data_IF_822839000932
#
_entry.id   IF_822839000932
#
_cell.length_a   1.000
_cell.length_b   1.000
_cell.length_c   1.000
_cell.angle_alpha   90.00
_cell.angle_beta   90.00
_cell.angle_gamma   90.00
#
_symmetry.space_group_name_H-M   'P 1'
#
loop_
_entity.id
_entity.type
_entity.pdbx_description
1 polymer ?
#
# COMPACT_ATOMS: atom_id res chain seq x y z
N UNK A 1 26.30 -12.45 4.16
CA UNK A 1 25.68 -12.26 5.25
C UNK A 1 25.79 -10.72 6.42
N UNK A 2 26.99 -10.68 6.51
CA UNK A 2 27.59 -9.30 6.91
C UNK A 2 26.52 -7.94 6.49
N UNK A 3 26.17 -7.59 5.26
CA UNK A 3 25.61 -6.69 4.64
C UNK A 3 24.02 -6.83 5.08
N UNK A 4 23.56 -8.16 5.17
CA UNK A 4 22.11 -8.62 5.85
C UNK A 4 21.99 -8.15 7.17
N UNK A 5 22.96 -8.57 8.28
CA UNK A 5 22.68 -8.41 9.67
C UNK A 5 23.28 -6.87 9.71
N UNK A 6 23.28 -5.87 8.91
CA UNK A 6 23.46 -4.43 9.03
C UNK A 6 22.28 -3.61 8.71
N UNK A 7 21.81 -4.22 7.72
CA UNK A 7 20.71 -3.82 6.88
C UNK A 7 19.59 -4.23 7.77
N UNK A 8 19.46 -5.27 8.76
CA UNK A 8 18.41 -5.21 10.21
C UNK A 8 18.61 -4.34 11.40
N UNK A 9 20.14 -4.00 11.41
CA UNK A 9 20.33 -3.26 12.64
C UNK A 9 19.80 -2.16 12.00
N UNK A 10 20.21 -1.35 11.02
CA UNK A 10 19.75 -0.12 10.61
C UNK A 10 18.63 0.02 10.32
N UNK A 11 17.32 -0.97 9.98
CA UNK A 11 16.30 -0.87 9.88
C UNK A 11 15.63 -0.90 11.55
N UNK A 12 16.31 -1.56 12.77
CA UNK A 12 15.84 -1.62 13.88
C UNK A 12 16.74 -0.27 14.64
N UNK A 13 17.49 0.42 14.18
CA UNK A 13 18.01 1.59 14.53
C UNK A 13 17.37 2.84 14.16
N UNK A 14 17.28 2.93 12.82
CA UNK A 14 16.09 3.38 12.34
C UNK A 14 14.63 3.75 12.76
N UNK A 15 13.91 2.89 13.56
CA UNK A 15 12.65 2.65 14.19
C UNK A 15 12.73 3.46 15.72
N UNK A 16 13.91 2.88 16.41
CA UNK A 16 13.85 4.40 17.54
C UNK A 16 14.75 5.18 17.56
N UNK A 17 15.76 5.70 16.53
CA UNK A 17 16.36 6.92 16.63
C UNK A 17 15.35 7.87 15.66
N UNK A 18 15.02 7.32 14.72
CA UNK A 18 14.65 8.29 13.57
C UNK A 18 12.58 8.36 13.64
N UNK A 19 12.62 7.40 14.17
CA UNK A 19 11.00 7.13 14.42
C UNK A 19 10.53 8.20 15.61
N UNK A 20 11.17 7.67 16.99
CA UNK A 20 11.13 9.08 17.81
C UNK A 20 11.28 10.05 17.56
N UNK A 21 12.14 10.78 16.86
CA UNK A 21 12.33 12.04 16.28
C UNK A 21 10.63 12.49 15.54
N UNK A 22 10.85 11.89 14.75
CA UNK A 22 9.67 12.03 13.71
C UNK A 22 8.69 12.39 14.72
N UNK A 23 8.17 11.35 15.53
CA UNK A 23 7.13 11.21 16.12
C UNK A 23 7.08 12.79 17.19
N UNK A 24 8.45 13.11 17.79
CA UNK A 24 8.31 14.41 18.48
C UNK A 24 8.40 15.62 17.80
N UNK A 25 8.53 15.60 16.03
CA UNK A 25 8.03 16.67 15.22
C UNK A 25 6.82 16.70 14.83
N UNK A 26 6.17 15.84 14.88
CA UNK A 26 4.69 15.67 14.86
C UNK A 26 3.86 16.46 15.88
N UNK A 27 3.81 15.42 17.13
CA UNK A 27 3.42 15.91 17.95
C UNK A 27 2.03 14.74 18.66
N UNK A 28 2.19 14.24 18.60
CA UNK A 28 0.90 13.02 19.46
C UNK A 28 0.49 13.26 20.31
N UNK A 29 -1.24 13.05 20.18
CA UNK A 29 -1.76 13.77 20.96
C UNK A 29 -2.44 12.23 21.63
N UNK A 30 -1.96 11.79 22.76
CA UNK A 30 -2.68 10.29 22.94
C UNK A 30 -4.15 10.32 23.34
N UNK A 31 -4.32 11.68 23.75
CA UNK A 31 -6.09 11.98 24.49
C UNK A 31 -6.99 12.50 23.40
N UNK A 32 -6.48 12.47 21.96
CA UNK A 32 -7.47 12.23 20.77
C UNK A 32 -7.81 10.98 20.44
N UNK A 33 -9.57 11.13 20.59
CA UNK A 33 -10.07 10.25 20.32
C UNK A 33 -10.06 9.62 18.79
N UNK A 34 -9.89 8.54 17.45
CA UNK A 34 -9.92 8.55 16.49
C UNK A 34 -10.97 8.53 15.46
N UNK A 35 -11.07 9.05 14.66
CA UNK A 35 -12.51 8.99 13.88
C UNK A 35 -13.08 7.87 14.27
N UNK A 36 -12.54 6.72 13.43
CA UNK A 36 -13.71 5.01 13.92
C UNK A 36 -13.93 5.37 15.41
N UNK A 37 -13.86 6.10 16.72
CA UNK A 37 -14.73 6.13 17.47
C UNK A 37 -15.38 7.23 17.62
N UNK A 38 -15.02 8.35 16.54
CA UNK A 38 -16.10 9.92 17.39
C UNK A 38 -17.29 9.66 15.77
N UNK A 39 -16.69 8.92 14.92
CA UNK A 39 -17.63 9.40 13.31
C UNK A 39 -18.14 7.69 13.17
N UNK A 40 -18.31 6.89 14.03
CA UNK A 40 -18.56 5.41 13.27
C UNK A 40 -19.83 5.00 13.21
N UNK A 41 -19.84 4.47 11.59
CA UNK A 41 -20.77 4.62 11.01
C UNK A 41 -21.47 3.22 10.46
N UNK A 42 -20.48 2.22 10.85
CA UNK A 42 -20.60 0.90 10.19
C UNK A 42 -19.78 -0.03 9.42
N UNK A 43 -19.69 1.23 8.23
CA UNK A 43 -19.19 1.11 7.15
C UNK A 43 -17.89 1.71 6.73
N UNK A 44 -17.75 2.80 6.71
CA UNK A 44 -16.23 3.91 6.78
C UNK A 44 -14.99 3.50 7.73
N UNK A 45 -16.14 3.82 9.12
CA UNK A 45 -15.60 4.02 10.40
C UNK A 45 -15.66 2.68 11.22
N UNK A 46 -15.25 2.31 10.95
CA UNK A 46 -15.02 0.46 11.95
C UNK A 46 -13.97 0.47 13.19
N UNK A 47 -14.29 0.61 14.37
CA UNK A 47 -13.28 0.35 15.53
C UNK A 47 -12.78 -1.24 15.09
N UNK A 48 -11.38 -1.49 15.26
CA UNK A 48 -10.89 -2.58 14.99
C UNK A 48 -9.75 -2.73 16.02
N UNK A 49 -9.80 -3.94 16.40
CA UNK A 49 -8.60 -4.49 17.31
C UNK A 49 -7.45 -4.02 16.66
N UNK A 50 -5.82 -3.70 17.38
CA UNK A 50 -4.96 -3.46 17.04
C UNK A 50 -4.26 -4.24 16.02
N UNK A 51 -4.16 -6.06 16.39
CA UNK A 51 -3.49 -6.82 15.58
C UNK A 51 -3.99 -6.59 13.90
N UNK A 52 -5.81 -6.67 13.95
CA UNK A 52 -6.27 -6.45 12.69
C UNK A 52 -5.51 -5.34 11.93
N UNK A 53 -5.39 -4.35 12.62
CA UNK A 53 -5.01 -2.72 11.91
C UNK A 53 -3.30 -2.70 11.56
N UNK A 54 -2.76 -3.39 12.09
CA UNK A 54 -1.41 -3.65 11.82
C UNK A 54 -1.59 -4.85 10.48
N UNK A 55 -2.15 -6.00 10.66
CA UNK A 55 -2.45 -7.05 9.43
C UNK A 55 -2.70 -6.14 8.30
N UNK A 56 -3.95 -5.16 8.12
CA UNK A 56 -4.33 -4.34 7.29
C UNK A 56 -3.36 -3.25 6.58
N UNK A 57 -2.16 -2.88 7.45
CA UNK A 57 -1.61 -1.38 7.20
C UNK A 57 -0.52 -2.99 6.49
N UNK A 58 -0.10 -3.79 6.70
CA UNK A 58 1.13 -4.95 6.42
C UNK A 58 0.72 -5.63 5.08
N UNK A 59 -0.37 -6.08 4.77
CA UNK A 59 -1.16 -6.51 3.57
C UNK A 59 -1.23 -5.31 2.44
N UNK A 60 -1.06 -3.89 2.97
CA UNK A 60 -1.03 -2.38 2.21
C UNK A 60 -0.05 -2.60 1.38
N UNK A 61 1.12 -2.94 2.48
CA UNK A 61 2.62 -2.28 2.03
C UNK A 61 3.04 -3.39 1.30
N UNK A 62 2.82 -4.68 1.85
CA UNK A 62 3.41 -6.01 1.04
C UNK A 62 3.32 -6.16 -0.26
N UNK A 63 1.85 -6.33 -1.06
CA UNK A 63 1.58 -6.49 -2.36
C UNK A 63 2.96 -7.49 -2.53
N UNK A 64 2.99 -7.32 -4.32
CA UNK A 64 3.94 -8.02 -4.53
C UNK A 64 5.59 -7.92 -4.06
N UNK A 65 5.86 -7.27 -2.82
CA UNK A 65 7.60 -6.62 -2.75
C UNK A 65 7.73 -8.01 -1.45
N UNK A 66 7.39 -8.69 -1.00
CA UNK A 66 7.62 -10.37 -0.61
C UNK A 66 8.45 -11.25 -1.50
N UNK A 67 7.84 -11.06 -2.20
CA UNK A 67 8.66 -11.97 -3.83
C UNK A 67 9.45 -10.96 -4.04
N UNK A 68 9.69 -9.76 -4.75
CA UNK A 68 10.32 -8.99 -5.78
C UNK A 68 11.37 -8.38 -4.49
N UNK A 69 11.39 -8.29 -3.48
CA UNK A 69 12.21 -8.23 -2.80
C UNK A 69 13.63 -8.78 -2.21
N UNK A 70 13.48 -9.91 -2.42
CA UNK A 70 14.57 -11.03 -2.47
C UNK A 70 15.28 -11.33 -3.81
N UNK A 71 14.23 -11.21 -4.85
CA UNK A 71 15.03 -11.38 -5.94
C UNK A 71 15.44 -10.28 -6.46
N UNK A 72 15.27 -9.26 -6.60
CA UNK A 72 16.00 -8.15 -6.40
C UNK A 72 17.36 -7.98 -6.01
N UNK A 73 17.05 -8.53 -4.59
CA UNK A 73 18.12 -8.31 -3.74
C UNK A 73 19.24 -9.42 -4.01
N UNK A 74 18.75 -10.14 -4.70
CA UNK A 74 19.83 -11.49 -5.21
C UNK A 74 20.50 -10.68 -6.39
N UNK A 75 19.88 -10.61 -7.43
CA UNK A 75 20.09 -10.07 -9.01
C UNK A 75 21.09 -8.65 -8.60
N UNK A 76 21.10 -7.77 -7.64
CA UNK A 76 21.47 -6.44 -8.06
C UNK A 76 22.40 -5.96 -6.76
N UNK A 77 22.59 -7.78 -5.55
CA UNK A 77 23.28 -7.75 -4.49
C UNK A 77 23.31 -6.39 -3.33
N UNK A 78 24.39 -6.63 -2.85
CA UNK A 78 24.22 -5.89 -1.58
C UNK A 78 23.59 -4.27 -1.83
N UNK A 79 24.37 -3.36 -3.01
CA UNK A 79 23.59 -2.14 -3.05
C UNK A 79 21.96 -1.89 -3.19
N UNK A 80 21.68 -3.14 -3.48
CA UNK A 80 19.72 -2.79 -3.22
C UNK A 80 19.14 -2.92 -2.39
N UNK A 81 20.06 -4.08 -1.71
CA UNK A 81 19.26 -3.68 0.34
C UNK A 81 19.84 -2.96 0.93
N UNK A 82 21.00 -2.07 0.88
CA UNK A 82 21.47 -0.62 1.62
C UNK A 82 19.83 0.73 0.99
N UNK A 83 19.73 0.43 -0.33
CA UNK A 83 18.66 1.19 -0.94
C UNK A 83 17.61 1.24 -0.68
N UNK A 84 16.90 0.10 -0.54
CA UNK A 84 15.54 -0.86 -0.21
C UNK A 84 15.49 -0.08 1.26
N UNK A 85 16.62 -0.46 2.96
CA UNK A 85 16.64 -0.10 3.26
C UNK A 85 16.57 1.57 4.20
N UNK A 86 17.68 2.71 3.32
CA UNK A 86 17.19 3.56 3.27
C UNK A 86 16.37 4.31 2.59
N UNK A 87 15.74 3.68 1.70
CA UNK A 87 14.24 4.19 1.56
C UNK A 87 12.85 3.79 1.84
N UNK A 88 13.29 2.59 2.85
CA UNK A 88 12.30 2.82 4.06
C UNK A 88 12.28 3.18 5.11
N UNK A 89 13.30 3.45 5.51
CA UNK A 89 13.80 4.20 6.70
C UNK A 89 13.18 6.30 6.45
N UNK A 90 14.06 6.92 5.86
CA UNK A 90 13.47 7.96 4.95
C UNK A 90 12.07 8.07 4.26
N UNK A 91 11.88 7.70 3.43
CA UNK A 91 10.66 8.06 3.13
C UNK A 91 9.03 7.34 3.09
N UNK A 92 9.35 5.71 2.92
CA UNK A 92 8.74 4.87 3.39
C UNK A 92 7.73 4.93 4.85
N UNK A 93 8.37 5.23 5.67
CA UNK A 93 7.87 4.82 7.26
C UNK A 93 7.34 6.29 7.30
N UNK A 94 8.12 7.04 7.44
CA UNK A 94 7.85 8.61 7.23
C UNK A 94 6.61 9.28 6.75
N UNK A 95 6.30 8.74 5.52
CA UNK A 95 5.37 8.84 4.23
C UNK A 95 3.66 8.72 4.93
N UNK A 96 4.08 7.44 5.53
CA UNK A 96 2.77 6.56 5.89
C UNK A 96 2.48 7.33 7.09
N UNK A 97 3.21 7.31 8.32
CA UNK A 97 2.84 7.95 9.07
C UNK A 97 2.32 9.31 9.21
N UNK A 98 2.90 9.72 8.03
CA UNK A 98 2.63 11.48 8.46
C UNK A 98 1.61 11.53 7.41
N UNK A 99 0.63 10.31 6.63
CA UNK A 99 -0.18 10.60 5.48
C UNK A 99 -1.52 9.97 7.19
N UNK A 100 -1.04 9.13 7.34
CA UNK A 100 -2.18 8.50 8.70
C UNK A 100 -2.40 9.81 9.56
N UNK A 101 -1.55 9.96 10.23
CA UNK A 101 -1.35 11.95 10.81
C UNK A 101 -2.57 13.08 10.69
N UNK A 102 -1.86 12.99 9.18
CA UNK A 102 -2.90 14.18 8.83
C UNK A 102 -4.41 13.71 8.37
N UNK A 103 -4.47 12.38 8.19
CA UNK A 103 -5.85 11.71 8.12
C UNK A 103 -6.65 11.32 9.29
N UNK A 104 -5.93 11.30 10.73
CA UNK A 104 -7.04 11.32 11.86
C UNK A 104 -7.12 13.18 12.19
N UNK A 105 -6.28 13.95 12.00
CA UNK A 105 -6.52 14.97 12.27
C UNK A 105 -7.07 15.90 11.15
N UNK A 106 -7.77 15.20 10.12
CA UNK A 106 -9.14 15.32 9.60
C UNK A 106 -9.92 14.79 9.12
N UNK A 107 -9.84 14.45 10.21
CA UNK A 107 -11.13 13.20 10.70
C UNK A 107 -11.40 12.16 9.76
N UNK A 108 -10.72 11.03 9.52
CA UNK A 108 -10.23 10.71 8.50
C UNK A 108 -10.28 10.88 6.87
N UNK A 109 -10.13 11.64 6.56
CA UNK A 109 -10.08 12.67 4.83
C UNK A 109 -8.98 11.46 4.06
N UNK A 110 -9.54 11.22 3.16
CA UNK A 110 -8.31 11.01 2.13
C UNK A 110 -7.11 11.73 1.37
N UNK A 111 -6.27 11.53 1.33
CA UNK A 111 -4.77 12.39 0.88
C UNK A 111 -5.58 13.82 -0.50
N UNK A 112 -6.50 12.86 -1.71
CA UNK A 112 -6.53 14.44 -2.09
C UNK A 112 -7.64 15.31 -2.04
N UNK A 113 -8.58 14.37 -0.80
CA UNK A 113 -9.77 15.41 -0.31
C UNK A 113 -9.18 16.82 0.80
N UNK A 114 -8.15 15.99 1.39
CA UNK A 114 -6.94 16.77 2.53
C UNK A 114 -6.20 17.73 1.60
N UNK A 115 -5.68 17.88 0.62
CA UNK A 115 -4.94 18.67 -0.74
C UNK A 115 -6.13 19.27 -1.17
N UNK A 116 -6.75 18.90 -1.51
CA UNK A 116 -8.17 19.77 -1.36
C UNK A 116 -8.77 21.09 -1.23
N UNK A 117 -8.95 20.42 0.24
CA UNK A 117 -9.00 21.30 1.35
C UNK A 117 -7.70 23.07 1.52
N UNK A 118 -6.61 22.52 1.82
CA UNK A 118 -5.61 23.45 1.71
C UNK A 118 -4.85 24.21 0.66
N UNK A 119 -5.06 23.17 -1.00
CA UNK A 119 -4.46 23.66 -1.87
C UNK A 119 -5.68 24.13 -2.96
N UNK A 120 -6.94 24.02 -2.73
CA UNK A 120 -8.10 24.44 -3.19
C UNK A 120 -8.41 23.58 -4.42
N UNK A 121 -9.61 23.02 -5.26
CA UNK A 121 -10.10 22.48 -6.30
C UNK A 121 -9.20 21.97 -7.14
N UNK A 122 -8.53 23.22 -7.33
CA UNK A 122 -7.66 22.61 -8.76
C UNK A 122 -6.60 21.84 -8.68
N UNK A 123 -5.99 21.45 -7.70
CA UNK A 123 -5.32 20.46 -6.70
C UNK A 123 -6.20 19.15 -6.36
N UNK A 124 -6.79 19.69 -5.94
CA UNK A 124 -8.23 17.85 -5.52
C UNK A 124 -8.28 17.36 -6.96
N UNK A 125 -8.73 17.96 -7.74
CA UNK A 125 -9.05 17.67 -9.14
C UNK A 125 -7.72 16.95 -9.90
N UNK A 126 -6.76 17.08 -9.67
CA UNK A 126 -5.02 16.45 -9.76
C UNK A 126 -4.57 15.16 -9.23
N UNK A 127 -4.94 15.36 -7.75
CA UNK A 127 -4.53 14.07 -7.19
C UNK A 127 -5.46 13.08 -7.14
N UNK A 128 -7.01 13.16 -7.84
CA UNK A 128 -7.83 12.67 -7.61
C UNK A 128 -7.51 11.83 -8.92
N UNK A 129 -6.99 12.53 -10.01
CA UNK A 129 -6.90 11.83 -11.74
C UNK A 129 -5.18 10.67 -11.32
N UNK A 130 -4.30 11.98 -10.60
CA UNK A 130 -3.36 11.14 -10.42
C UNK A 130 -3.35 9.63 -9.21
N UNK A 131 -4.23 9.50 -8.41
CA UNK A 131 -4.65 8.48 -7.52
C UNK A 131 -5.41 7.33 -8.63
N UNK A 132 -6.33 7.98 -9.30
CA UNK A 132 -6.90 6.92 -10.24
C UNK A 132 -5.56 6.26 -11.05
N UNK A 133 -5.20 6.85 -11.68
CA UNK A 133 -4.26 5.99 -12.67
C UNK A 133 -3.20 5.37 -12.19
N UNK A 134 -2.98 5.72 -10.19
CA UNK A 134 -1.82 5.04 -9.92
C UNK A 134 -2.57 4.03 -9.22
N UNK A 135 -3.92 3.77 -8.97
CA UNK A 135 -4.78 2.70 -8.32
C UNK A 135 -4.49 1.89 -10.04
N UNK A 136 -4.87 2.40 -11.01
CA UNK A 136 -5.00 1.26 -12.11
C UNK A 136 -4.00 0.38 -12.42
N UNK A 137 -2.80 1.63 -12.25
CA UNK A 137 -1.45 0.68 -12.51
C UNK A 137 -1.26 -0.06 -11.33
N UNK A 138 -1.55 -0.16 -10.33
CA UNK A 138 -1.66 -1.08 -9.06
C UNK A 138 -2.15 -2.49 -9.29
N UNK A 139 -3.51 -1.97 -9.87
CA UNK A 139 -4.14 -3.22 -10.29
C UNK A 139 -3.73 -3.82 -11.34
N UNK A 140 -3.10 -3.49 -12.42
CA UNK A 140 -2.16 -3.88 -13.57
C UNK A 140 -1.11 -5.02 -13.07
N UNK A 141 -0.17 -4.22 -11.97
CA UNK A 141 1.12 -4.80 -11.44
C UNK A 141 0.63 -6.07 -10.90
N UNK A 142 -0.18 -6.10 -10.04
CA UNK A 142 -0.64 -7.43 -9.30
C UNK A 142 -1.25 -8.36 -9.96
N UNK A 143 -1.64 -8.11 -11.43
CA UNK A 143 -2.16 -9.23 -12.25
C UNK A 143 -1.23 -9.57 -13.02
N UNK A 144 -0.24 -8.48 -13.84
CA UNK A 144 0.79 -8.82 -14.34
C UNK A 144 2.07 -9.55 -13.50
N UNK A 145 2.43 -9.29 -12.62
CA UNK A 145 3.58 -10.16 -11.87
C UNK A 145 3.08 -11.68 -11.64
N UNK A 146 2.31 -12.35 -11.20
CA UNK A 146 2.03 -13.66 -11.20
C UNK A 146 1.61 -13.86 -12.19
N UNK A 147 1.46 -13.58 -13.52
CA UNK A 147 0.92 -14.26 -14.49
C UNK A 147 2.36 -14.57 -14.98
N UNK A 148 3.19 -13.36 -15.20
CA UNK A 148 4.62 -13.30 -15.59
C UNK A 148 5.58 -14.47 -15.05
N UNK A 149 5.41 -14.79 -13.71
CA UNK A 149 6.24 -15.87 -13.24
C UNK A 149 5.66 -17.23 -13.45
N UNK A 150 4.11 -17.88 -13.26
CA UNK A 150 3.51 -18.98 -13.88
C UNK A 150 4.14 -18.94 -15.37
N UNK A 151 3.92 -17.82 -16.63
CA UNK A 151 4.29 -17.96 -17.34
C UNK A 151 5.70 -18.34 -17.77
N UNK A 152 7.09 -17.83 -16.61
CA UNK A 152 8.18 -18.42 -16.87
C UNK A 152 8.53 -19.54 -16.90
N UNK A 153 8.01 -20.18 -15.39
CA UNK A 153 8.14 -21.29 -14.81
C UNK A 153 7.10 -22.56 -15.91
N UNK A 154 6.68 -22.50 -16.21
CA UNK A 154 5.69 -22.98 -17.44
C UNK A 154 6.42 -23.05 -18.84
N UNK A 155 6.94 -22.02 -19.34
CA UNK A 155 7.82 -22.18 -20.30
C UNK A 155 9.19 -22.71 -20.08
N UNK A 156 10.06 -22.53 -19.23
CA UNK A 156 11.00 -23.30 -18.32
C UNK A 156 10.84 -25.14 -18.40
N UNK A 157 10.07 -25.04 -17.63
CA UNK A 157 9.67 -26.89 -17.26
C UNK A 157 9.19 -27.41 -18.41
N UNK A 158 7.96 -27.00 -19.18
CA UNK A 158 7.64 -27.83 -20.36
C UNK A 158 7.79 -27.40 -21.88
N UNK A 159 7.43 -28.16 -22.62
CA UNK A 159 7.84 -27.53 -23.83
C UNK A 159 6.58 -26.87 -24.55
N UNK A 160 5.79 -27.00 -24.16
CA UNK A 160 4.83 -25.98 -24.08
C UNK A 160 4.59 -24.18 -23.66
N UNK A 161 4.75 -23.39 -25.18
CA UNK A 161 5.01 -22.26 -25.15
C UNK A 161 3.68 -21.25 -25.05
N UNK A 162 3.64 -21.15 -23.54
CA UNK A 162 2.32 -20.18 -22.98
C UNK A 162 2.78 -18.43 -23.15
N UNK A 163 1.98 -18.33 -23.83
CA UNK A 163 1.70 -16.72 -23.80
C UNK A 163 1.11 -16.05 -22.53
N UNK A 164 2.33 -15.20 -21.78
CA UNK A 164 2.23 -14.21 -20.90
C UNK A 164 0.40 -13.34 -21.01
N UNK A 165 -0.02 -13.41 -22.14
CA UNK A 165 -1.80 -12.51 -22.25
C UNK A 165 -2.40 -13.82 -22.41
N UNK A 166 -2.01 -14.85 -22.58
CA UNK A 166 -3.13 -16.09 -21.91
C UNK A 166 -3.25 -16.48 -20.50
N UNK A 167 -2.41 -16.33 -19.51
CA UNK A 167 -2.51 -16.40 -17.88
C UNK A 167 -3.08 -15.35 -17.54
N UNK A 168 -2.46 -13.80 -18.20
CA UNK A 168 -2.89 -12.56 -17.50
C UNK A 168 -5.21 -13.26 -18.12
N UNK A 169 -5.23 -13.54 -18.94
CA UNK A 169 -6.45 -14.01 -19.49
C UNK A 169 -7.42 -15.38 -18.60
N UNK A 170 -6.92 -15.84 -18.44
CA UNK A 170 -7.16 -16.74 -16.79
C UNK A 170 -7.03 -16.15 -15.49
N UNK A 171 -6.30 -15.32 -15.02
CA UNK A 171 -6.15 -15.23 -13.66
C UNK A 171 -6.93 -14.24 -13.72
N UNK A 172 -7.29 -12.89 -14.65
CA UNK A 172 -8.34 -11.94 -14.26
C UNK A 172 -9.65 -12.67 -13.89
N UNK A 173 -10.30 -13.11 -14.54
CA UNK A 173 -11.37 -13.25 -14.16
C UNK A 173 -11.92 -15.11 -12.47
N UNK A 174 -10.52 -14.90 -12.82
CA UNK A 174 -10.23 -15.97 -11.18
C UNK A 174 -9.97 -14.98 -10.27
N UNK A 175 -9.26 -14.35 -10.30
CA UNK A 175 -9.33 -12.83 -9.11
C UNK A 175 -11.10 -11.98 -9.02
N UNK A 176 -11.93 -12.00 -10.34
CA UNK A 176 -12.72 -11.23 -10.65
C UNK A 176 -14.31 -12.16 -10.15
N UNK A 177 -13.61 -13.19 -10.51
CA UNK A 177 -15.18 -14.55 -10.21
C UNK A 177 -15.19 -14.91 -8.48
N UNK A 178 -14.16 -14.64 -7.69
CA UNK A 178 -14.24 -14.97 -6.44
C UNK A 178 -14.61 -13.88 -5.23
N UNK A 179 -14.96 -12.82 -5.60
CA UNK A 179 -15.55 -11.87 -4.73
C UNK A 179 -16.44 -11.11 -5.09
N UNK A 180 -17.89 -11.52 -6.58
CA UNK A 180 -18.68 -10.83 -6.80
C UNK A 180 -19.37 -9.99 -6.06
N UNK A 181 -19.81 -10.97 -4.28
CA UNK A 181 -20.19 -9.79 -3.48
C UNK A 181 -19.93 -8.98 -3.14
N UNK A 182 -18.34 -9.29 -2.98
CA UNK A 182 -17.51 -7.91 -2.04
C UNK A 182 -17.53 -7.13 -2.73
N UNK A 183 -16.98 -7.11 -4.78
CA UNK A 183 -16.32 -6.23 -5.59
C UNK A 183 -17.94 -5.35 -5.77
N UNK A 184 -19.34 -5.56 -5.47
CA UNK A 184 -20.40 -5.49 -5.55
C UNK A 184 -20.49 -4.39 -4.58
N UNK A 185 -20.51 -4.88 -3.38
CA UNK A 185 -20.11 -3.79 -2.19
C UNK A 185 -19.38 -2.36 -2.22
N UNK A 186 -18.35 -2.86 -3.02
CA UNK A 186 -16.86 -2.40 -2.89
C UNK A 186 -17.22 -1.04 -4.48
N UNK A 187 -17.67 -1.50 -5.07
CA UNK A 187 -18.23 -0.87 -6.35
C UNK A 187 -19.32 0.38 -5.96
N UNK A 188 -20.65 -0.23 -5.17
CA UNK A 188 -21.69 0.85 -4.54
C UNK A 188 -20.86 1.74 -3.27
N UNK A 189 -20.18 1.16 -2.93
CA UNK A 189 -19.37 2.15 -1.46
C UNK A 189 -18.77 3.13 -2.25
N UNK A 190 -17.56 2.59 -3.70
CA UNK A 190 -16.82 3.78 -4.63
C UNK A 190 -18.12 5.17 -5.53
N UNK A 191 -19.00 4.21 -5.91
CA UNK A 191 -19.72 5.39 -6.20
C UNK A 191 -20.40 6.15 -5.24
N UNK A 192 -21.22 5.29 -4.12
CA UNK A 192 -21.49 6.46 -2.87
C UNK A 192 -20.43 6.92 -2.15
N UNK A 193 -19.43 6.94 -2.35
CA UNK A 193 -17.99 7.49 -2.11
C UNK A 193 -18.08 9.15 -2.86
N UNK A 194 -18.19 8.57 -4.33
CA UNK A 194 -18.23 9.57 -5.03
C UNK A 194 -19.51 10.72 -5.47
N UNK A 195 -20.60 9.67 -4.72
CA UNK A 195 -22.22 10.83 -4.48
C UNK A 195 -22.18 11.11 -3.50
N UNK A 196 -21.35 11.41 -2.55
CA UNK A 196 -21.36 12.12 -1.10
C UNK A 196 -20.01 13.12 -0.73
N UNK A 197 -19.00 13.43 -2.03
CA UNK A 197 -18.03 13.95 -1.88
C UNK A 197 -17.77 15.27 -2.96
#
# INVERSE_FOLDING_TARGET
MMWFLFCVAALVGGYFIYGAFVEKIFGINDTRKTPAHTKNDGVDYVPMSTPKVYLVQLLNIAGVGPIFGPIMGALYGPAAMLWIVVGCIFAGAVHDYFSGMLSIRNGGASVPTITGRYLGNGAKHFMNIFAIILLLLVGVVFVSAPAGMITNLINEQTSLTVSMTFMVVVILPTIFWRPLSQLIKSLVASIRFLAHC
#
